data_IF_083205141039
#
_entry.id   IF_083205141039
#
_cell.length_a   1.000
_cell.length_b   1.000
_cell.length_c   1.000
_cell.angle_alpha   90.00
_cell.angle_beta   90.00
_cell.angle_gamma   90.00
#
_symmetry.space_group_name_H-M   'P 1'
#
loop_
_entity.id
_entity.type
_entity.pdbx_description
1 polymer ?
#
# COMPACT_ATOMS: atom_id res chain seq x y z
N UNK A 1 11.78 -9.62 2.99
CA UNK A 1 11.66 -9.65 1.76
C UNK A 1 12.50 -10.30 1.14
N UNK A 2 12.31 -10.75 -0.12
CA UNK A 2 13.28 -11.33 -0.80
C UNK A 2 13.48 -11.16 -2.15
N UNK A 3 14.71 -11.41 -3.07
CA UNK A 3 14.72 -10.72 -4.25
C UNK A 3 14.67 -9.38 -5.02
N UNK A 4 14.85 -8.86 -4.59
CA UNK A 4 14.39 -7.70 -4.57
C UNK A 4 14.84 -6.79 -5.80
N UNK A 5 16.27 -7.15 -6.23
CA UNK A 5 17.01 -6.69 -7.31
C UNK A 5 16.82 -7.43 -8.85
N UNK A 6 15.62 -7.69 -9.35
CA UNK A 6 15.15 -8.15 -10.21
C UNK A 6 14.65 -7.07 -11.17
N UNK A 7 14.57 -7.26 -12.65
CA UNK A 7 13.78 -6.27 -13.58
C UNK A 7 13.17 -6.12 -13.81
N UNK A 8 12.39 -4.87 -13.78
CA UNK A 8 11.17 -4.23 -13.61
C UNK A 8 9.78 -5.13 -13.97
N UNK A 9 10.34 -5.49 -15.43
CA UNK A 9 9.14 -6.48 -15.64
C UNK A 9 8.73 -7.60 -14.93
N UNK A 10 9.70 -8.07 -14.62
CA UNK A 10 9.76 -9.42 -13.46
C UNK A 10 8.74 -9.17 -12.31
N UNK A 11 9.59 -8.20 -11.77
CA UNK A 11 9.01 -7.93 -10.61
C UNK A 11 7.81 -7.17 -10.56
N UNK A 12 6.94 -6.78 -11.67
CA UNK A 12 5.94 -6.00 -11.22
C UNK A 12 4.82 -7.61 -12.27
N UNK A 13 5.34 -8.19 -13.00
CA UNK A 13 4.48 -9.42 -13.41
C UNK A 13 4.61 -10.19 -11.95
N UNK A 14 5.15 -10.37 -10.87
CA UNK A 14 5.35 -10.82 -9.70
C UNK A 14 4.29 -10.33 -8.63
N UNK A 15 4.54 -8.98 -8.84
CA UNK A 15 3.48 -8.41 -8.02
C UNK A 15 1.73 -8.25 -8.43
N UNK A 16 1.80 -8.47 -9.85
CA UNK A 16 0.41 -8.67 -10.34
C UNK A 16 -0.35 -9.71 -10.33
N UNK A 17 0.82 -10.70 -10.42
CA UNK A 17 0.35 -11.98 -10.01
C UNK A 17 -0.29 -12.45 -8.56
N UNK A 18 0.25 -11.74 -7.57
CA UNK A 18 -0.05 -11.83 -6.29
C UNK A 18 -1.48 -10.99 -6.03
N UNK A 19 -1.35 -9.81 -6.65
CA UNK A 19 -3.41 -8.84 -7.11
C UNK A 19 -4.05 -10.02 -7.71
N UNK A 20 -3.60 -10.80 -7.86
CA UNK A 20 -5.01 -11.95 -9.18
C UNK A 20 -5.06 -12.78 -8.10
N UNK A 21 -4.63 -13.00 -7.23
CA UNK A 21 -4.83 -14.25 -6.46
C UNK A 21 -6.07 -13.88 -6.02
N UNK A 22 -6.89 -15.11 -5.59
CA UNK A 22 -8.28 -14.28 -5.06
C UNK A 22 -8.36 -14.18 -3.88
N UNK A 23 -6.94 -15.05 -2.57
CA UNK A 23 -6.84 -15.04 -1.67
C UNK A 23 -6.26 -14.25 -0.93
N UNK A 24 -5.51 -12.94 -1.48
CA UNK A 24 -4.71 -11.67 -1.45
C UNK A 24 -6.16 -10.60 -0.93
N UNK A 25 -5.93 -10.19 0.17
CA UNK A 25 -6.89 -8.87 0.30
C UNK A 25 -5.93 -7.39 0.19
N UNK A 26 -4.81 -7.39 0.75
CA UNK A 26 -3.65 -6.84 0.64
C UNK A 26 -2.35 -7.04 0.33
N UNK A 27 -1.89 -5.94 -0.38
CA UNK A 27 -0.59 -5.72 -0.58
C UNK A 27 0.15 -4.61 -0.01
N UNK A 28 1.19 -5.09 1.03
CA UNK A 28 1.73 -4.11 2.23
C UNK A 28 2.84 -3.46 1.49
N UNK A 29 3.23 -2.21 2.08
CA UNK A 29 4.46 -1.41 1.33
C UNK A 29 4.94 -1.95 0.44
N UNK A 30 4.13 -1.34 -0.77
CA UNK A 30 4.55 -2.16 -2.13
C UNK A 30 5.77 -1.89 -3.00
N UNK A 31 6.55 -0.77 -2.43
CA UNK A 31 7.83 -0.63 -3.61
C UNK A 31 8.74 -1.31 -2.10
N UNK A 32 8.72 -1.68 -1.15
CA UNK A 32 10.00 -2.44 -0.72
C UNK A 32 10.36 -1.36 -0.11
N UNK A 33 10.74 0.29 -0.16
CA UNK A 33 12.11 0.65 0.08
C UNK A 33 12.31 1.19 1.34
N UNK A 34 13.15 1.11 1.70
CA UNK A 34 14.05 1.52 2.92
C UNK A 34 14.90 2.60 3.26
N UNK A 35 14.13 3.90 3.95
CA UNK A 35 14.87 4.92 3.56
C UNK A 35 15.56 5.02 5.10
N UNK A 36 17.35 5.68 5.07
CA UNK A 36 17.92 5.90 3.61
C UNK A 36 18.42 4.91 2.74
N UNK A 37 18.22 3.42 3.53
CA UNK A 37 19.10 2.30 3.28
C UNK A 37 18.85 1.71 1.53
N UNK A 38 17.56 1.93 1.72
CA UNK A 38 17.32 0.87 -0.17
C UNK A 38 16.36 1.90 -0.84
N UNK A 39 16.58 1.90 -2.18
CA UNK A 39 15.65 2.50 -3.01
C UNK A 39 14.49 1.56 -3.47
N UNK A 40 13.67 2.01 -3.60
CA UNK A 40 12.46 1.32 -4.65
C UNK A 40 12.84 -0.04 -5.27
N UNK A 41 12.26 -0.90 -5.12
CA UNK A 41 11.94 -2.08 -5.95
C UNK A 41 12.02 -1.31 -8.13
N UNK A 42 12.28 -2.01 -8.49
CA UNK A 42 12.00 -1.44 -9.92
C UNK A 42 10.59 -2.07 -10.56
N UNK A 43 9.43 -1.24 -10.37
CA UNK A 43 8.15 -1.71 -10.98
C UNK A 43 7.50 -0.93 -11.21
N UNK A 44 6.57 -1.27 -12.59
CA UNK A 44 5.61 -0.16 -12.88
C UNK A 44 4.09 -0.14 -11.69
N UNK A 45 4.33 0.92 -11.28
CA UNK A 45 3.16 1.13 -10.21
C UNK A 45 1.92 1.27 -10.70
N UNK A 46 1.93 2.16 -12.33
CA UNK A 46 0.74 2.24 -12.57
C UNK A 46 -0.08 1.02 -13.07
N UNK A 47 0.47 0.20 -13.54
CA UNK A 47 -0.11 -1.35 -13.74
C UNK A 47 -0.40 -2.08 -12.68
N UNK A 48 0.35 -1.80 -11.56
CA UNK A 48 -0.54 -2.31 -10.41
C UNK A 48 -1.40 -1.65 -9.87
N UNK A 49 -1.15 -0.25 -9.94
CA UNK A 49 -2.68 0.54 -9.56
C UNK A 49 -3.65 0.05 -10.48
N UNK A 50 -3.94 -0.22 -11.52
CA UNK A 50 -4.88 -0.70 -12.29
C UNK A 50 -5.25 -1.89 -12.20
N UNK A 51 -4.80 -3.20 -11.63
CA UNK A 51 -4.69 -4.60 -11.42
C UNK A 51 -5.79 -4.63 -10.19
N UNK A 52 -4.97 -3.36 -9.21
CA UNK A 52 -5.50 -3.42 -7.63
C UNK A 52 -7.30 -2.98 -7.78
N UNK A 53 -7.26 -1.78 -7.76
CA UNK A 53 -8.56 -1.61 -8.52
C UNK A 53 -9.68 -2.55 -9.55
N UNK A 54 -8.99 -3.28 -10.67
CA UNK A 54 -9.94 -4.56 -10.87
C UNK A 54 -10.19 -5.52 -10.36
N UNK A 55 -9.30 -6.26 -9.20
CA UNK A 55 -9.00 -7.03 -8.02
C UNK A 55 -9.55 -6.55 -6.52
N UNK A 56 -9.54 -5.16 -6.20
CA UNK A 56 -10.72 -4.61 -5.12
C UNK A 56 -9.29 -5.20 -4.26
N UNK A 57 -7.83 -5.29 -4.42
CA UNK A 57 -6.87 -5.34 -3.72
C UNK A 57 -6.77 -4.01 -3.03
N UNK A 58 -6.27 -3.90 -1.64
CA UNK A 58 -6.28 -2.88 -0.78
C UNK A 58 -4.96 -2.66 -1.28
N UNK A 59 -3.86 -1.38 -0.93
CA UNK A 59 -2.91 -0.83 -1.19
C UNK A 59 -2.32 -0.23 0.08
N UNK A 60 -1.43 -0.09 1.10
CA UNK A 60 -0.32 -0.22 2.49
C UNK A 60 -0.05 1.60 1.98
N UNK A 61 -0.46 2.60 2.65
CA UNK A 61 0.39 3.39 3.31
C UNK A 61 1.39 3.03 4.59
N UNK A 62 2.40 2.61 4.27
CA UNK A 62 3.19 2.16 5.46
C UNK A 62 3.49 3.43 6.21
N UNK A 63 3.16 3.67 7.56
CA UNK A 63 3.54 4.65 8.44
C UNK A 63 4.45 4.76 9.12
N UNK A 64 5.41 3.68 9.19
CA UNK A 64 7.00 3.37 9.46
C UNK A 64 7.94 4.61 8.87
N UNK A 65 8.39 5.35 9.77
CA UNK A 65 9.45 6.23 9.22
C UNK A 65 10.69 6.27 8.21
N UNK A 66 11.47 4.98 8.70
CA UNK A 66 12.08 4.09 7.27
C UNK A 66 11.65 3.54 6.29
N UNK A 67 10.27 3.99 5.99
CA UNK A 67 9.30 3.20 4.90
C UNK A 67 8.60 4.21 4.38
N UNK A 68 7.70 4.80 4.97
CA UNK A 68 6.52 5.73 4.51
C UNK A 68 6.32 5.64 2.67
N UNK A 69 6.00 4.23 2.96
CA UNK A 69 5.63 3.42 1.62
C UNK A 69 3.72 3.06 1.62
N UNK A 70 2.87 3.58 0.72
CA UNK A 70 3.38 4.31 -0.56
C UNK A 70 3.92 5.25 -0.17
N UNK A 71 4.75 6.27 -1.06
CA UNK A 71 5.23 7.61 -1.70
C UNK A 71 3.57 8.46 -1.71
N UNK A 72 3.53 9.61 -1.26
CA UNK A 72 2.46 10.57 -1.91
C UNK A 72 1.67 10.74 -3.11
N UNK A 73 3.01 10.90 -4.26
CA UNK A 73 2.41 10.93 -5.54
C UNK A 73 1.87 9.45 -5.54
N UNK A 74 2.05 8.48 -5.16
CA UNK A 74 1.24 6.98 -5.68
C UNK A 74 0.60 7.06 -4.92
N UNK A 75 0.11 7.50 -3.53
CA UNK A 75 -0.94 7.23 -3.19
C UNK A 75 -2.42 8.45 -3.47
N UNK A 76 -1.98 9.91 -4.12
CA UNK A 76 -2.29 10.20 -5.20
C UNK A 76 -3.43 9.62 -6.30
N UNK A 77 -2.27 8.72 -6.78
CA UNK A 77 -2.40 8.46 -8.23
C UNK A 77 -3.59 7.02 -7.97
N UNK A 78 -3.56 6.34 -7.09
CA UNK A 78 -4.04 5.07 -6.49
C UNK A 78 -5.71 5.59 -6.32
N UNK A 79 -5.34 6.70 -5.44
CA UNK A 79 -7.11 7.46 -4.87
C UNK A 79 -7.88 7.65 -6.40
N UNK A 80 -7.06 8.26 -7.83
CA UNK A 80 -7.91 8.34 -8.45
C UNK A 80 -8.21 7.55 -9.26
N UNK A 81 -7.78 6.15 -9.17
CA UNK A 81 -7.79 5.10 -10.06
C UNK A 81 -9.28 4.26 -9.32
N UNK A 82 -9.26 4.79 -7.65
CA UNK A 82 -10.30 4.27 -6.79
C UNK A 82 -9.98 3.16 -6.10
N UNK A 83 -8.90 2.84 -6.64
CA UNK A 83 -7.97 1.81 -5.61
C UNK A 83 -8.33 2.29 -4.00
N UNK A 84 -8.83 1.31 -3.12
CA UNK A 84 -8.86 1.59 -1.62
C UNK A 84 -7.18 1.37 -1.11
N UNK A 85 -6.92 2.05 -0.50
CA UNK A 85 -5.96 2.51 0.68
C UNK A 85 -6.17 2.02 2.03
N UNK A 86 -4.95 1.45 2.88
CA UNK A 86 -4.96 1.46 3.65
C UNK A 86 -3.62 1.73 4.51
N UNK A 87 -3.68 2.34 6.14
CA UNK A 87 -2.62 2.92 6.88
C UNK A 87 -2.71 2.16 8.20
N UNK A 88 -1.22 1.68 7.57
CA UNK A 88 -0.60 0.85 9.10
C UNK A 88 0.85 1.11 9.57
N UNK A 89 1.15 0.70 10.70
CA UNK A 89 2.48 1.28 11.42
C UNK A 89 3.74 0.19 11.44
N UNK A 90 2.63 -0.72 10.98
CA UNK A 90 4.26 -2.17 10.93
C UNK A 90 5.06 -1.98 11.83
N UNK A 91 4.09 -2.42 13.43
CA UNK A 91 4.52 -1.81 14.71
C UNK A 91 5.96 -3.28 14.95
N UNK A 92 6.54 -3.15 15.77
CA UNK A 92 7.01 -3.89 16.08
C UNK A 92 8.00 -3.65 17.38
N UNK A 93 7.11 -2.91 17.83
CA UNK A 93 6.73 -2.39 19.57
C UNK A 93 5.96 -1.36 19.93
N UNK A 94 4.96 -1.22 20.86
CA UNK A 94 4.20 -0.33 21.52
C UNK A 94 4.36 1.26 20.80
N UNK A 95 5.06 1.88 20.76
CA UNK A 95 6.11 2.87 20.73
C UNK A 95 5.25 3.37 19.11
N UNK A 96 5.91 2.53 18.48
CA UNK A 96 6.04 2.27 17.10
C UNK A 96 4.13 2.58 16.45
N UNK A 97 3.25 2.21 17.62
CA UNK A 97 1.74 2.74 16.86
C UNK A 97 1.83 4.12 16.96
N UNK A 98 2.48 5.25 17.45
CA UNK A 98 2.49 6.20 17.73
C UNK A 98 3.24 6.75 16.47
N UNK A 99 3.45 6.32 15.52
CA UNK A 99 4.13 6.43 13.66
C UNK A 99 2.42 6.60 12.98
N UNK A 100 1.52 5.84 13.43
CA UNK A 100 0.34 6.58 12.28
C UNK A 100 0.02 8.26 11.90
N UNK A 101 0.74 8.97 12.52
CA UNK A 101 0.95 10.23 12.10
C UNK A 101 1.45 10.65 10.67
N UNK A 102 2.30 9.70 10.47
CA UNK A 102 3.06 9.64 9.65
C UNK A 102 2.37 9.47 8.23
N UNK A 103 1.81 8.22 8.04
CA UNK A 103 0.83 7.97 7.37
C UNK A 103 -0.16 8.56 6.95
N UNK A 104 -1.00 9.15 7.85
CA UNK A 104 -2.03 10.58 7.86
C UNK A 104 -1.47 11.70 6.99
N UNK A 105 -0.29 11.63 7.32
CA UNK A 105 0.67 13.09 6.68
C UNK A 105 0.77 12.51 4.89
N UNK A 106 0.79 11.60 4.63
CA UNK A 106 1.19 10.96 3.40
C UNK A 106 -0.18 10.67 2.59
N UNK A 107 -1.39 10.14 3.43
CA UNK A 107 -2.32 10.12 2.91
C UNK A 107 -3.12 11.59 2.43
N UNK A 108 -2.91 12.93 3.39
CA UNK A 108 -3.44 14.04 3.37
C UNK A 108 -2.16 14.28 1.95
N UNK A 109 -1.07 14.48 2.24
CA UNK A 109 -0.46 14.99 1.01
C UNK A 109 -0.86 14.29 -0.28
N UNK A 110 -1.07 13.13 -0.66
CA UNK A 110 -1.71 12.00 -1.86
C UNK A 110 -3.11 12.78 -1.92
N UNK A 111 -3.90 13.79 -1.31
CA UNK A 111 -5.06 14.46 -1.08
C UNK A 111 -6.16 13.49 -1.13
N UNK A 112 -5.77 12.19 -0.18
CA UNK A 112 -6.85 11.09 -0.04
C UNK A 112 -7.42 11.68 1.34
N UNK A 113 -9.21 11.55 1.12
CA UNK A 113 -9.88 11.65 1.70
C UNK A 113 -10.65 10.40 3.06
N UNK A 114 -11.57 10.49 4.19
CA UNK A 114 -11.42 9.60 4.65
C UNK A 114 -11.90 8.26 3.93
N UNK A 115 -12.99 8.38 2.94
CA UNK A 115 -13.81 7.36 2.08
C UNK A 115 -12.35 6.57 0.97
N UNK A 116 -11.52 6.99 1.04
CA UNK A 116 -10.39 6.57 0.46
C UNK A 116 -9.72 5.84 1.25
N UNK A 117 -9.48 5.94 2.50
CA UNK A 117 -8.63 4.90 3.60
C UNK A 117 -9.48 4.40 4.67
N UNK A 118 -9.62 2.67 3.93
CA UNK A 118 -10.28 1.82 4.77
C UNK A 118 -10.47 1.74 6.46
N UNK A 119 -9.42 2.39 6.95
CA UNK A 119 -9.27 2.11 8.40
C UNK A 119 -10.53 3.24 9.21
N UNK A 120 -10.82 4.18 8.41
CA UNK A 120 -12.13 5.10 8.88
C UNK A 120 -13.67 4.52 9.20
N UNK A 121 -13.48 3.32 8.46
CA UNK A 121 -14.91 2.68 8.30
C UNK A 121 -14.99 1.95 9.58
N UNK A 122 -16.60 1.83 9.69
CA UNK A 122 -16.94 0.34 10.86
C UNK A 122 -16.31 -0.65 10.60
N UNK A 123 -15.96 -1.79 11.60
CA UNK A 123 -15.41 -2.75 11.53
C UNK A 123 -16.14 -4.12 10.51
N UNK A 124 -17.21 -3.89 10.40
CA UNK A 124 -18.49 -4.74 9.47
C UNK A 124 -18.39 -4.34 8.18
N UNK A 125 -18.47 -3.46 7.76
CA UNK A 125 -17.66 -2.46 6.36
C UNK A 125 -16.57 -3.15 6.30
N UNK A 126 -15.34 -3.02 7.06
CA UNK A 126 -14.03 -3.67 6.46
C UNK A 126 -13.99 -5.08 6.49
N UNK A 127 -14.72 -6.26 7.19
CA UNK A 127 -15.00 -7.31 7.02
C UNK A 127 -15.47 -7.79 5.48
N UNK A 128 -16.27 -6.73 4.89
CA UNK A 128 -16.59 -7.08 3.75
C UNK A 128 -15.84 -7.30 2.71
N UNK A 129 -15.17 -6.10 2.58
CA UNK A 129 -13.59 -5.92 1.89
C UNK A 129 -12.43 -6.90 2.03
N UNK A 130 -12.40 -8.60 3.04
CA UNK A 130 -11.97 -9.57 3.34
C UNK A 130 -11.87 -10.59 3.08
N UNK A 131 -11.20 -11.01 2.21
CA UNK A 131 -11.77 -12.38 1.44
C UNK A 131 -11.40 -13.37 2.16
N UNK A 132 -12.84 -14.00 3.27
CA UNK A 132 -12.49 -14.86 4.18
C UNK A 132 -13.14 -16.52 3.12
#
# INVERSE_FOLDING_TARGET
>A
HSSLNQSQEQMTRRMLGALENPNVDMLAHPTCRLLPDREPVAVDMEAVFHVAAKTNTILEINAMPSRLDLKDIHAYRARQLGVKLVINTDAHSTEHLGFMRFGIGVARRGWCQAQDILNTRPLDEIMTYLRY
#
